data_IF_654954510194
#
_entry.id   IF_654954510194
#
_cell.length_a   1.000
_cell.length_b   1.000
_cell.length_c   1.000
_cell.angle_alpha   90.00
_cell.angle_beta   90.00
_cell.angle_gamma   90.00
#
_symmetry.space_group_name_H-M   'P 1'
#
loop_
_entity.id
_entity.type
_entity.pdbx_description
1 polymer ?
#
# COMPACT_ATOMS: atom_id res chain seq x y z
N UNK A 1 26.34 -10.84 22.26
CA UNK A 1 25.85 -10.69 21.24
C UNK A 1 24.37 -9.59 21.82
N UNK A 2 24.73 -8.45 21.61
CA UNK A 2 23.44 -7.59 21.77
C UNK A 2 22.40 -7.94 20.93
N UNK A 3 21.40 -8.36 20.90
CA UNK A 3 20.17 -8.30 20.25
C UNK A 3 20.00 -6.55 19.88
N UNK A 4 20.56 -6.64 18.35
CA UNK A 4 20.32 -5.08 18.12
C UNK A 4 18.69 -4.94 18.16
N UNK A 5 17.74 -4.24 19.10
CA UNK A 5 16.65 -4.07 18.28
C UNK A 5 16.50 -3.34 17.38
N UNK A 6 14.81 -3.83 16.58
CA UNK A 6 14.66 -3.33 15.67
C UNK A 6 14.27 -1.71 15.70
N UNK A 7 14.93 -0.48 14.59
CA UNK A 7 15.42 0.90 14.60
C UNK A 7 13.51 0.83 14.22
N UNK A 8 13.23 2.42 15.37
CA UNK A 8 11.78 2.86 15.21
C UNK A 8 12.32 4.20 14.51
N UNK A 9 11.05 4.29 13.89
CA UNK A 9 11.35 6.00 12.82
C UNK A 9 10.21 6.30 12.60
N UNK A 10 9.56 7.61 12.60
CA UNK A 10 8.37 8.39 12.44
C UNK A 10 7.81 8.18 10.85
N UNK A 11 6.53 8.17 10.25
CA UNK A 11 6.77 8.36 8.76
C UNK A 11 5.87 9.71 8.99
N UNK A 12 6.74 10.34 8.34
CA UNK A 12 6.07 11.95 8.22
C UNK A 12 5.16 12.32 6.92
N UNK A 13 5.52 11.70 5.82
CA UNK A 13 4.72 12.02 4.49
C UNK A 13 4.59 10.40 3.41
N UNK A 14 3.50 10.35 2.45
CA UNK A 14 3.30 9.28 2.05
C UNK A 14 2.48 10.28 0.81
N UNK A 15 2.73 9.64 -0.24
CA UNK A 15 2.60 10.01 -1.51
C UNK A 15 2.17 8.70 -2.28
N UNK A 16 0.97 8.77 -2.91
CA UNK A 16 -0.06 8.30 -3.96
C UNK A 16 0.37 8.70 -4.99
N UNK A 17 0.44 7.55 -5.96
CA UNK A 17 0.63 8.11 -7.39
C UNK A 17 -0.06 6.94 -8.14
N UNK A 18 -0.38 6.59 -9.51
CA UNK A 18 -0.80 6.37 -9.96
C UNK A 18 -0.28 6.32 -11.67
N UNK A 19 -0.09 5.00 -12.57
CA UNK A 19 0.34 5.00 -13.88
C UNK A 19 -1.12 4.25 -15.11
N UNK A 20 -1.98 4.65 -15.74
CA UNK A 20 -2.23 3.64 -16.45
C UNK A 20 -1.09 2.27 -17.47
N UNK A 21 -1.33 1.33 -17.16
CA UNK A 21 -0.79 0.78 -17.44
C UNK A 21 -1.02 -0.65 -18.59
N UNK A 22 -0.38 -0.69 -20.44
CA UNK A 22 -0.93 -1.74 -21.16
C UNK A 22 -0.33 -2.29 -20.95
N UNK A 23 -0.97 -3.84 -20.88
CA UNK A 23 0.18 -5.18 -21.23
C UNK A 23 0.34 -5.68 -22.52
N UNK A 24 1.83 -5.90 -22.70
CA UNK A 24 2.03 -6.27 -23.72
C UNK A 24 1.67 -8.05 -24.53
N UNK A 25 1.37 -8.15 -23.99
CA UNK A 25 0.07 -9.59 -24.23
C UNK A 25 -0.97 -9.45 -23.07
N UNK A 26 -2.37 -10.40 -23.87
CA UNK A 26 -3.23 -10.69 -22.41
C UNK A 26 -2.78 -11.66 -21.88
N UNK A 27 -3.09 -11.05 -20.11
CA UNK A 27 -2.83 -11.88 -18.85
C UNK A 27 -4.26 -12.68 -18.73
N UNK A 28 -4.03 -13.58 -18.82
CA UNK A 28 -5.22 -14.61 -17.85
C UNK A 28 -5.06 -15.16 -16.72
N UNK A 29 -5.82 -14.52 -15.83
CA UNK A 29 -6.42 -15.03 -14.33
C UNK A 29 -7.37 -15.09 -13.37
N UNK A 30 -7.88 -16.52 -13.13
CA UNK A 30 -9.17 -16.66 -12.76
C UNK A 30 -9.99 -16.34 -14.11
N UNK A 31 -11.05 -15.71 -14.30
CA UNK A 31 -12.23 -15.53 -14.46
C UNK A 31 -11.92 -14.08 -15.69
N UNK A 32 -10.68 -13.54 -15.08
CA UNK A 32 -10.50 -12.16 -16.03
C UNK A 32 -9.47 -12.34 -17.14
N UNK A 33 -9.56 -11.51 -18.50
CA UNK A 33 -8.25 -11.52 -19.48
C UNK A 33 -7.69 -9.89 -19.40
N UNK A 34 -6.43 -9.76 -18.60
CA UNK A 34 -6.61 -8.43 -18.40
C UNK A 34 -5.27 -7.98 -19.59
N UNK A 35 -5.63 -7.17 -20.28
CA UNK A 35 -5.10 -5.83 -21.45
C UNK A 35 -4.42 -4.81 -21.14
N UNK A 36 -4.98 -4.29 -19.94
CA UNK A 36 -4.48 -2.98 -19.69
C UNK A 36 -5.32 -2.76 -17.88
N UNK A 37 -4.58 -2.20 -16.86
CA UNK A 37 -5.03 -1.66 -15.71
C UNK A 37 -3.97 -0.35 -15.00
N UNK A 38 -3.94 -0.15 -14.08
CA UNK A 38 -3.11 0.74 -13.42
C UNK A 38 -1.81 0.15 -12.76
N UNK A 39 -1.04 0.88 -12.38
CA UNK A 39 0.20 0.58 -11.27
C UNK A 39 -0.22 1.85 -10.71
N UNK A 40 0.11 1.47 -9.10
CA UNK A 40 0.17 2.38 -8.16
C UNK A 40 1.83 2.27 -7.15
N UNK A 41 1.73 3.79 -7.15
CA UNK A 41 3.43 3.65 -6.22
C UNK A 41 2.45 4.69 -5.15
N UNK A 42 3.35 4.33 -4.52
CA UNK A 42 3.55 4.74 -2.80
C UNK A 42 5.11 4.98 -2.51
N UNK A 43 5.39 6.23 -2.21
CA UNK A 43 6.12 7.04 -1.73
C UNK A 43 6.28 7.48 -0.10
N UNK A 44 6.76 6.99 0.55
CA UNK A 44 6.68 7.27 2.08
C UNK A 44 8.26 8.04 2.12
N UNK A 45 8.15 9.10 3.13
CA UNK A 45 9.06 9.27 3.55
C UNK A 45 9.44 8.98 5.49
N UNK A 46 10.48 8.57 5.57
CA UNK A 46 10.45 8.66 7.41
C UNK A 46 11.24 9.57 7.94
N UNK A 47 11.50 9.45 9.19
CA UNK A 47 12.57 10.00 10.01
C UNK A 47 12.96 9.27 11.50
N UNK A 48 14.22 8.96 11.71
CA UNK A 48 14.76 8.45 12.40
C UNK A 48 15.21 9.15 13.69
N UNK A 49 15.35 8.66 15.15
CA UNK A 49 15.91 9.14 16.04
C UNK A 49 16.82 10.10 15.91
N UNK A 50 17.35 10.22 15.12
CA UNK A 50 18.50 11.15 14.82
C UNK A 50 18.45 12.08 14.26
N UNK A 51 17.60 12.27 13.56
CA UNK A 51 16.47 13.41 12.69
C UNK A 51 17.08 13.07 11.21
N UNK A 52 17.52 12.06 10.44
CA UNK A 52 17.46 11.72 9.54
C UNK A 52 16.72 11.61 8.72
N UNK A 53 16.11 12.29 7.80
CA UNK A 53 15.15 11.61 6.89
C UNK A 53 15.63 10.66 4.96
N UNK A 54 14.82 10.27 5.16
CA UNK A 54 14.69 9.12 4.05
C UNK A 54 13.06 8.88 3.09
N UNK A 55 13.37 8.92 1.88
CA UNK A 55 12.35 8.32 1.24
C UNK A 55 12.28 7.06 0.57
N UNK A 56 11.51 6.00 0.86
CA UNK A 56 11.58 4.92 0.45
C UNK A 56 9.97 4.94 -0.80
N UNK A 57 9.88 3.88 -1.52
CA UNK A 57 9.03 3.94 -2.28
C UNK A 57 8.82 1.63 -2.48
N UNK A 58 7.39 1.77 -2.98
CA UNK A 58 7.06 0.08 -3.27
C UNK A 58 6.20 0.64 -4.40
N UNK A 59 5.66 -0.61 -5.13
CA UNK A 59 4.79 -0.61 -6.20
C UNK A 59 3.99 -1.65 -6.41
N UNK A 60 2.53 -1.42 -6.43
CA UNK A 60 1.39 -2.89 -6.66
C UNK A 60 0.85 -2.31 -8.55
N UNK A 61 0.45 -3.62 -9.22
CA UNK A 61 -0.63 -3.62 -10.43
C UNK A 61 -2.07 -3.38 -9.33
N UNK A 62 -2.86 -2.57 -10.05
CA UNK A 62 -4.46 -2.26 -9.42
C UNK A 62 -4.88 -3.16 -10.32
N UNK A 63 -5.68 -4.64 -9.93
CA UNK A 63 -5.83 -5.47 -10.86
C UNK A 63 -7.02 -6.08 -10.21
N UNK A 64 -8.11 -6.34 -11.28
CA UNK A 64 -9.09 -6.69 -10.94
C UNK A 64 -9.57 -8.06 -10.57
N UNK A 65 -10.46 -8.63 -9.92
CA UNK A 65 -10.95 -10.20 -9.33
C UNK A 65 -9.35 -10.72 -8.35
N UNK A 66 -8.17 -9.69 -8.16
CA UNK A 66 -6.93 -10.24 -7.63
C UNK A 66 -7.36 -10.37 -5.86
N UNK A 67 -8.31 -9.44 -5.15
CA UNK A 67 -8.70 -9.43 -3.96
C UNK A 67 -10.29 -9.91 -3.86
N UNK A 68 -10.76 -9.57 -4.47
CA UNK A 68 -12.26 -9.41 -4.53
C UNK A 68 -12.56 -10.15 -5.59
N UNK A 69 -13.13 -11.32 -5.48
CA UNK A 69 -13.58 -12.16 -6.65
C UNK A 69 -15.11 -12.04 -6.68
N UNK A 70 -16.23 -11.30 -6.14
CA UNK A 70 -17.31 -11.38 -6.37
C UNK A 70 -17.46 -10.40 -7.58
N UNK A 71 -18.55 -11.96 -8.46
CA UNK A 71 -19.33 -11.79 -10.19
C UNK A 71 -20.11 -10.54 -10.02
N UNK A 72 -20.40 -9.84 -8.72
CA UNK A 72 -21.06 -8.69 -9.01
C UNK A 72 -20.79 -7.39 -9.16
N UNK A 73 -19.07 -7.42 -8.83
CA UNK A 73 -18.81 -6.25 -8.94
C UNK A 73 -17.95 -6.13 -10.19
N UNK A 74 -18.31 -5.01 -10.66
CA UNK A 74 -17.43 -4.41 -11.91
C UNK A 74 -15.77 -4.41 -11.94
N UNK A 75 -14.75 -3.98 -12.83
CA UNK A 75 -13.58 -4.49 -13.27
C UNK A 75 -12.93 -3.03 -12.27
N UNK A 76 -13.60 -1.80 -12.59
CA UNK A 76 -14.18 -0.52 -12.11
C UNK A 76 -14.51 -0.51 -10.46
N UNK A 77 -15.26 -1.62 -10.18
CA UNK A 77 -15.23 -1.86 -8.50
C UNK A 77 -14.12 -1.80 -7.76
N UNK A 78 -13.94 -2.84 -8.48
CA UNK A 78 -12.09 -3.56 -8.05
C UNK A 78 -11.68 -2.50 -7.95
N UNK A 79 -11.17 -1.76 -9.12
CA UNK A 79 -10.34 -0.91 -8.77
C UNK A 79 -10.17 0.25 -7.70
N UNK A 80 -11.53 0.75 -7.66
CA UNK A 80 -11.63 1.40 -6.68
C UNK A 80 -11.52 0.75 -5.27
N UNK A 81 -11.89 -0.04 -5.05
CA UNK A 81 -11.83 -0.99 -3.87
C UNK A 81 -9.83 -0.96 -3.29
N UNK A 82 -9.03 -0.76 -4.26
CA UNK A 82 -7.76 -1.41 -4.25
C UNK A 82 -7.24 0.31 -3.77
N UNK A 83 -7.86 1.61 -4.68
CA UNK A 83 -7.25 3.08 -4.26
C UNK A 83 -7.80 2.70 -3.02
N UNK A 84 -9.11 2.88 -2.82
CA UNK A 84 -9.66 3.10 -1.11
C UNK A 84 -8.98 2.68 0.42
N UNK A 85 -8.31 1.12 -0.34
CA UNK A 85 -7.38 0.63 0.65
C UNK A 85 -6.30 1.15 0.38
N UNK A 86 -5.41 1.99 -0.16
CA UNK A 86 -4.23 2.47 -0.23
C UNK A 86 -4.78 4.23 0.39
N UNK A 87 -5.90 4.61 0.09
CA UNK A 87 -6.15 5.92 0.95
C UNK A 87 -6.24 5.65 2.46
N UNK A 88 -7.05 4.60 2.74
CA UNK A 88 -7.40 4.25 4.16
C UNK A 88 -5.69 4.29 4.83
N UNK A 89 -5.04 3.11 4.31
CA UNK A 89 -3.23 2.77 4.87
C UNK A 89 -2.78 4.27 5.04
N UNK A 90 -3.02 5.37 3.81
CA UNK A 90 -2.17 6.27 4.04
C UNK A 90 -2.80 7.24 5.22
N UNK A 91 -4.21 7.39 5.21
CA UNK A 91 -4.42 7.57 5.97
C UNK A 91 -4.25 7.56 7.89
N UNK A 92 -4.22 6.29 8.27
CA UNK A 92 -4.48 5.92 9.58
C UNK A 92 -2.56 6.01 9.74
N UNK A 93 -1.64 5.51 8.90
CA UNK A 93 -0.49 5.89 9.05
C UNK A 93 0.14 7.29 9.38
N UNK A 94 -0.79 8.08 8.58
CA UNK A 94 -0.18 9.67 9.15
C UNK A 94 -0.96 10.24 10.23
N UNK A 95 -2.16 9.32 11.09
CA UNK A 95 -2.86 10.10 11.86
C UNK A 95 -2.44 9.87 13.03
N UNK A 96 -1.11 9.23 13.38
CA UNK A 96 -0.06 8.89 14.21
C UNK A 96 1.12 9.03 13.89
N UNK A 97 1.74 10.11 14.36
CA UNK A 97 3.18 10.49 14.35
C UNK A 97 4.25 9.80 15.63
N UNK A 98 3.79 9.07 16.38
CA UNK A 98 4.87 8.01 17.28
C UNK A 98 5.78 7.22 16.51
N UNK A 99 7.15 7.24 16.70
CA UNK A 99 8.12 6.21 16.49
C UNK A 99 7.67 4.51 16.29
N UNK A 100 8.02 4.20 15.57
CA UNK A 100 7.87 3.01 15.82
C UNK A 100 8.97 1.65 14.85
N UNK A 101 8.99 0.71 14.93
CA UNK A 101 9.46 -0.40 13.95
C UNK A 101 8.69 -0.46 12.36
N UNK A 102 9.26 -1.02 11.56
CA UNK A 102 8.13 -1.43 10.52
C UNK A 102 7.14 -2.71 10.60
N UNK A 103 7.44 -3.17 11.06
CA UNK A 103 6.50 -4.14 11.80
C UNK A 103 5.31 -3.30 13.13
N UNK A 104 6.01 -2.74 13.89
CA UNK A 104 4.98 -2.17 14.69
C UNK A 104 3.82 -1.07 14.10
N UNK A 105 4.42 -0.58 13.03
CA UNK A 105 3.62 0.60 12.61
C UNK A 105 2.42 0.08 11.75
N UNK A 106 2.43 -1.40 11.02
CA UNK A 106 1.62 -2.21 10.13
C UNK A 106 0.35 -2.81 11.70
N UNK A 107 1.29 -3.39 13.05
CA UNK A 107 0.39 -4.14 13.78
C UNK A 107 -0.57 -2.80 14.22
N UNK A 108 0.01 -1.96 14.38
CA UNK A 108 -0.97 -0.90 14.90
C UNK A 108 -1.99 -0.28 14.10
N UNK A 109 -1.65 -0.04 13.25
CA UNK A 109 -2.98 -0.07 12.38
C UNK A 109 -3.67 -1.19 11.50
N UNK A 110 -3.29 -2.33 11.56
CA UNK A 110 -3.79 -3.37 11.17
C UNK A 110 -5.12 -3.81 12.03
N UNK A 111 -4.62 -3.84 13.47
CA UNK A 111 -5.40 -4.10 14.58
C UNK A 111 -7.28 -3.39 14.41
N UNK A 112 -7.12 -2.12 14.09
CA UNK A 112 -7.93 -1.26 13.81
C UNK A 112 -8.70 -1.80 12.68
N UNK A 113 -8.65 -2.55 11.70
CA UNK A 113 -9.30 -3.35 10.40
C UNK A 113 -10.22 -4.38 11.20
N UNK A 114 -10.05 -5.47 11.94
CA UNK A 114 -10.51 -6.40 12.32
C UNK A 114 -11.27 -6.27 13.23
N UNK A 115 -11.88 -5.51 14.26
CA UNK A 115 -12.88 -5.18 15.18
C UNK A 115 -14.32 -3.66 14.56
#
# INVERSE_FOLDING_TARGET
>A
MSVSSATRFRIREIELLEIPVVLRMPFRFGVVTLRQCFQAFVRARIETPQGQTAWGAAAEMVVPKWFDKNPALSDADNFEQERTMLRWAREAYLSDAQPETAFGHFARHHQAHLD
#
